data_IF_776411622204
#
_entry.id   IF_776411622204
#
_cell.length_a   1.000
_cell.length_b   1.000
_cell.length_c   1.000
_cell.angle_alpha   90.00
_cell.angle_beta   90.00
_cell.angle_gamma   90.00
#
_symmetry.space_group_name_H-M   'P 1'
#
loop_
_entity.id
_entity.type
_entity.pdbx_description
1 polymer ?
#
# COMPACT_ATOMS: atom_id res chain seq x y z
N UNK A 1 33.17 -33.52 36.28
CA UNK A 1 33.59 -31.99 36.05
C UNK A 1 32.17 -31.54 36.87
N UNK A 2 32.43 -31.00 38.32
CA UNK A 2 31.04 -30.73 39.09
C UNK A 2 31.30 -28.85 38.68
N UNK A 3 29.95 -28.13 37.75
CA UNK A 3 29.42 -27.46 37.44
C UNK A 3 29.05 -26.56 38.68
N UNK A 4 29.92 -25.30 39.01
CA UNK A 4 29.64 -24.63 39.68
C UNK A 4 28.50 -24.17 39.84
N UNK A 5 27.82 -24.52 41.15
CA UNK A 5 26.51 -23.69 40.87
C UNK A 5 25.89 -22.58 40.23
N UNK A 6 26.48 -21.65 40.62
CA UNK A 6 26.95 -20.33 40.15
C UNK A 6 26.92 -20.05 38.24
N UNK A 7 26.99 -21.51 37.65
CA UNK A 7 26.62 -21.36 36.06
C UNK A 7 25.98 -21.93 35.75
N UNK A 8 25.35 -22.80 36.15
CA UNK A 8 24.10 -23.05 35.96
C UNK A 8 23.02 -22.02 36.20
N UNK A 9 23.19 -20.99 37.28
CA UNK A 9 22.17 -20.02 37.26
C UNK A 9 22.53 -18.86 36.27
N UNK A 10 23.26 -18.55 35.76
CA UNK A 10 23.87 -17.68 34.83
C UNK A 10 23.07 -18.05 33.56
N UNK A 11 23.08 -19.34 33.37
CA UNK A 11 22.85 -20.13 31.88
C UNK A 11 21.09 -19.95 31.93
N UNK A 12 20.81 -20.40 33.04
CA UNK A 12 18.96 -20.19 33.27
C UNK A 12 17.99 -18.86 33.10
N UNK A 13 19.28 -17.88 33.89
CA UNK A 13 18.90 -16.44 33.63
C UNK A 13 18.89 -16.56 31.84
N UNK A 14 19.89 -16.74 31.86
CA UNK A 14 19.33 -16.17 30.28
C UNK A 14 19.16 -16.77 29.35
N UNK A 15 18.55 -17.78 29.67
CA UNK A 15 17.52 -18.29 28.64
C UNK A 15 16.64 -17.74 29.05
N UNK A 16 16.27 -17.50 30.12
CA UNK A 16 14.47 -16.70 30.50
C UNK A 16 14.63 -15.46 29.99
N UNK A 17 15.73 -14.65 29.99
CA UNK A 17 15.63 -13.42 29.24
C UNK A 17 15.53 -13.48 27.82
N UNK A 18 16.41 -14.29 27.18
CA UNK A 18 16.21 -14.83 25.61
C UNK A 18 14.64 -15.22 25.09
N UNK A 19 13.94 -15.51 25.88
CA UNK A 19 12.76 -16.34 26.06
C UNK A 19 11.28 -14.90 26.19
N UNK A 20 12.19 -14.28 26.77
CA UNK A 20 11.20 -13.19 27.13
C UNK A 20 11.39 -12.04 25.93
N UNK A 21 12.27 -12.02 25.53
CA UNK A 21 12.76 -10.95 24.67
C UNK A 21 12.57 -11.16 22.58
N UNK A 22 12.47 -12.91 23.06
CA UNK A 22 11.78 -13.68 21.79
C UNK A 22 10.00 -13.03 21.37
N UNK A 23 9.24 -13.50 23.16
CA UNK A 23 8.05 -13.27 22.72
C UNK A 23 7.43 -11.95 22.90
N UNK A 24 8.29 -10.82 23.00
CA UNK A 24 7.94 -9.71 23.43
C UNK A 24 8.35 -8.93 21.85
N UNK A 25 9.17 -9.56 21.12
CA UNK A 25 9.58 -9.35 19.08
C UNK A 25 7.74 -9.58 18.57
N UNK A 26 8.02 -10.69 18.96
CA UNK A 26 6.57 -11.41 18.60
C UNK A 26 5.39 -10.47 18.57
N UNK A 27 5.12 -10.50 19.94
CA UNK A 27 4.00 -9.48 20.39
C UNK A 27 3.91 -7.88 19.62
N UNK A 28 5.33 -7.65 19.49
CA UNK A 28 5.32 -5.97 18.69
C UNK A 28 5.90 -5.99 17.21
N UNK A 29 5.49 -7.34 16.74
CA UNK A 29 5.48 -7.62 15.07
C UNK A 29 4.24 -7.11 15.26
N UNK A 30 3.28 -6.37 15.09
CA UNK A 30 2.41 -6.66 14.63
C UNK A 30 2.36 -6.52 13.11
N UNK A 31 1.19 -7.59 12.99
CA UNK A 31 1.00 -8.32 11.34
C UNK A 31 1.11 -7.33 10.51
N UNK A 32 1.61 -7.10 9.21
CA UNK A 32 1.96 -6.55 8.25
C UNK A 32 0.55 -5.50 7.95
N UNK A 33 0.08 -4.24 8.83
CA UNK A 33 -1.32 -3.70 8.24
C UNK A 33 -1.57 -3.84 6.56
N UNK A 34 -2.55 -4.45 6.18
CA UNK A 34 -2.58 -4.71 4.84
C UNK A 34 -3.48 -3.48 4.74
N UNK A 35 -3.27 -2.35 4.03
CA UNK A 35 -4.57 -1.30 3.70
C UNK A 35 -5.64 -1.97 3.15
N UNK A 36 -6.65 -1.95 4.13
CA UNK A 36 -8.07 -2.44 3.64
C UNK A 36 -8.62 -1.75 2.04
N UNK A 37 -8.25 -0.66 2.24
CA UNK A 37 -8.68 -0.27 0.56
C UNK A 37 -7.29 0.11 -0.22
N UNK A 38 -7.44 0.73 -1.59
CA UNK A 38 -6.52 1.30 -2.35
C UNK A 38 -7.52 2.62 -3.02
N UNK A 39 -6.64 3.63 -3.08
CA UNK A 39 -6.75 4.90 -3.84
C UNK A 39 -6.83 4.69 -5.08
N UNK A 40 -7.53 4.85 -6.32
CA UNK A 40 -7.34 4.61 -8.08
C UNK A 40 -8.26 6.26 -8.76
N UNK A 41 -7.30 6.22 -9.66
CA UNK A 41 -7.72 7.07 -10.44
C UNK A 41 -8.14 7.23 -11.40
N UNK A 42 -9.12 7.77 -11.95
CA UNK A 42 -9.92 7.74 -13.66
C UNK A 42 -8.71 8.21 -14.75
N UNK A 43 -8.09 7.63 -14.90
CA UNK A 43 -6.93 8.36 -16.13
C UNK A 43 -7.87 8.92 -17.26
N UNK A 44 -9.04 8.73 -17.72
CA UNK A 44 -9.69 9.89 -18.92
C UNK A 44 -10.49 11.04 -17.80
N UNK A 45 -10.99 10.58 -16.43
CA UNK A 45 -11.91 11.80 -16.26
C UNK A 45 -11.27 12.66 -15.05
N UNK A 46 -10.27 12.10 -14.46
CA UNK A 46 -9.55 12.69 -13.24
C UNK A 46 -10.10 12.02 -11.89
N UNK A 47 -11.58 11.59 -12.07
CA UNK A 47 -12.04 11.44 -10.68
C UNK A 47 -11.38 9.91 -9.76
N UNK A 48 -11.32 10.65 -8.80
CA UNK A 48 -11.03 9.34 -8.19
C UNK A 48 -12.03 8.17 -6.80
N UNK A 49 -11.56 7.11 -7.11
CA UNK A 49 -12.24 5.82 -6.70
C UNK A 49 -11.45 5.45 -5.64
N UNK A 50 -12.07 4.65 -4.81
CA UNK A 50 -11.57 3.82 -3.55
C UNK A 50 -11.95 2.28 -3.53
N UNK A 51 -11.22 1.48 -3.79
CA UNK A 51 -11.03 -0.44 -4.11
C UNK A 51 -11.21 -0.50 -2.70
N UNK A 52 -11.86 -1.57 -2.13
CA UNK A 52 -11.83 -2.51 -1.18
C UNK A 52 -10.49 -3.75 -1.77
N UNK A 53 -9.87 -3.87 -0.99
CA UNK A 53 -8.18 -5.10 -1.29
C UNK A 53 -8.95 -6.07 -0.22
N UNK A 54 -9.91 -5.98 0.59
CA UNK A 54 -9.81 -7.46 1.68
C UNK A 54 -10.37 -8.11 0.97
N UNK A 55 -9.14 -9.59 1.04
CA UNK A 55 -9.42 -11.06 0.33
C UNK A 55 -9.55 -10.58 -1.35
N UNK A 56 -8.92 -9.83 -1.98
CA UNK A 56 -9.01 -10.05 -3.71
C UNK A 56 -7.78 -9.35 -4.03
N UNK A 57 -7.64 -9.69 -5.34
CA UNK A 57 -6.38 -9.22 -5.93
C UNK A 57 -7.14 -8.20 -7.17
N UNK A 58 -6.06 -6.90 -6.72
CA UNK A 58 -6.57 -5.99 -7.36
C UNK A 58 -6.07 -6.09 -9.28
N UNK A 59 -6.59 -6.18 -10.15
CA UNK A 59 -5.88 -6.34 -11.71
C UNK A 59 -5.89 -4.69 -11.55
N UNK A 60 -5.04 -4.08 -12.40
CA UNK A 60 -5.01 -2.79 -12.62
C UNK A 60 -4.44 -2.94 -14.45
N UNK A 61 -4.74 -1.80 -15.11
CA UNK A 61 -5.87 -0.91 -15.14
C UNK A 61 -7.37 -1.73 -14.69
N UNK A 62 -7.91 -1.22 -13.77
CA UNK A 62 -9.45 -1.74 -13.29
C UNK A 62 -10.42 -1.14 -13.91
N UNK A 63 -11.49 -1.43 -14.02
CA UNK A 63 -12.38 -1.15 -14.52
C UNK A 63 -13.50 0.14 -14.01
N UNK A 64 -13.72 1.55 -14.67
CA UNK A 64 -14.43 2.22 -14.05
C UNK A 64 -15.71 1.61 -14.09
N UNK A 65 -16.45 1.45 -13.30
CA UNK A 65 -18.39 1.28 -13.25
C UNK A 65 -19.08 2.01 -14.01
N UNK A 66 -18.54 3.27 -14.25
CA UNK A 66 -19.44 3.72 -14.58
C UNK A 66 -19.65 4.34 -16.18
N UNK A 67 -18.38 3.84 -16.54
CA UNK A 67 -18.02 3.71 -18.44
C UNK A 67 -17.79 2.19 -18.81
N UNK A 68 -17.05 1.45 -17.83
CA UNK A 68 -16.81 -0.21 -18.20
C UNK A 68 -15.53 -0.07 -18.95
N UNK A 69 -14.73 0.92 -18.95
CA UNK A 69 -13.35 0.93 -19.75
C UNK A 69 -12.03 0.26 -18.54
N UNK A 70 -11.39 0.20 -19.04
CA UNK A 70 -10.15 -0.07 -18.02
C UNK A 70 -9.35 1.13 -17.73
N UNK A 71 -9.53 1.76 -17.40
CA UNK A 71 -8.66 3.09 -16.60
C UNK A 71 -8.51 3.75 -15.61
N UNK A 72 -8.74 2.72 -14.38
CA UNK A 72 -8.57 2.80 -13.13
C UNK A 72 -7.41 2.36 -12.69
N UNK A 73 -6.42 3.58 -12.04
CA UNK A 73 -5.31 3.22 -12.19
C UNK A 73 -4.57 3.28 -10.25
N UNK A 74 -4.20 2.60 -9.88
CA UNK A 74 -3.33 2.93 -8.65
C UNK A 74 -2.66 4.43 -8.01
N UNK A 75 -3.02 5.20 -7.32
CA UNK A 75 -2.48 6.56 -6.71
C UNK A 75 -2.12 6.23 -5.45
N UNK A 76 -1.28 6.77 -4.92
CA UNK A 76 -0.60 7.15 -3.43
C UNK A 76 -0.92 8.80 -3.31
N UNK A 77 -1.55 9.22 -1.89
CA UNK A 77 -1.32 10.28 -1.88
C UNK A 77 0.10 10.87 -1.09
N UNK A 78 0.90 11.70 -1.82
CA UNK A 78 2.14 12.00 -1.08
C UNK A 78 1.64 13.04 0.41
N UNK A 79 2.17 12.10 1.25
CA UNK A 79 1.63 13.64 2.20
C UNK A 79 2.54 14.21 2.49
N UNK A 80 3.62 14.63 2.04
CA UNK A 80 4.33 15.63 1.90
C UNK A 80 3.64 16.80 0.81
N UNK A 81 2.87 16.42 -0.38
CA UNK A 81 2.59 17.82 -1.18
C UNK A 81 1.00 17.24 -1.38
N UNK A 82 0.18 17.88 -1.32
CA UNK A 82 -0.78 18.06 -1.86
C UNK A 82 -1.57 17.32 -3.57
N UNK A 83 -0.80 16.22 -3.38
CA UNK A 83 -0.97 16.31 -5.07
C UNK A 83 -0.83 14.57 -4.73
N UNK A 84 -1.41 13.72 -5.97
CA UNK A 84 -1.37 12.23 -5.95
C UNK A 84 -0.48 12.17 -6.83
N UNK A 85 0.58 10.29 -6.62
CA UNK A 85 1.24 9.95 -7.76
C UNK A 85 1.10 8.39 -8.19
N UNK A 86 1.31 8.37 -9.39
CA UNK A 86 1.18 7.25 -9.79
C UNK A 86 2.52 6.45 -9.56
N UNK A 87 2.37 5.54 -8.99
CA UNK A 87 3.69 4.32 -9.07
C UNK A 87 4.10 3.93 -9.93
N UNK A 88 5.60 4.37 -10.93
CA UNK A 88 6.20 4.41 -11.64
C UNK A 88 6.17 2.76 -12.34
N UNK A 89 5.78 1.76 -11.75
CA UNK A 89 5.46 0.39 -12.49
C UNK A 89 3.94 0.46 -13.71
N UNK A 90 3.33 1.48 -12.92
CA UNK A 90 2.17 1.45 -13.75
C UNK A 90 2.10 2.63 -15.21
N UNK A 91 3.55 2.94 -14.98
CA UNK A 91 3.57 4.23 -16.38
C UNK A 91 3.86 3.53 -17.89
N UNK A 92 4.17 2.28 -17.92
CA UNK A 92 3.36 1.32 -19.21
C UNK A 92 2.10 1.28 -19.15
N UNK A 93 1.50 1.03 -18.08
CA UNK A 93 0.19 0.79 -18.44
C UNK A 93 -0.60 1.76 -18.71
N UNK A 94 -0.45 2.89 -18.19
CA UNK A 94 -0.85 4.69 -18.57
C UNK A 94 -1.02 4.59 -20.46
N UNK A 95 0.04 4.20 -21.04
CA UNK A 95 0.45 4.07 -22.41
C UNK A 95 -0.76 3.76 -23.13
N UNK A 96 -0.63 2.26 -22.12
CA UNK A 96 -1.63 1.41 -23.17
C UNK A 96 -2.99 1.25 -23.20
N UNK A 97 -3.06 3.01 -22.20
CA UNK A 97 -4.79 3.23 -22.06
C UNK A 97 -5.15 4.02 -23.47
N UNK A 98 -5.93 3.48 -24.02
CA UNK A 98 -6.15 4.96 -25.43
C UNK A 98 -7.06 5.80 -25.20
N UNK A 99 -7.06 7.05 -25.36
CA UNK A 99 -8.37 8.20 -25.61
C UNK A 99 -6.95 9.40 -25.11
N UNK A 100 -7.38 10.43 -24.77
CA UNK A 100 -7.52 11.91 -24.10
C UNK A 100 -7.62 11.38 -22.03
N UNK A 101 -6.07 11.01 -21.88
CA UNK A 101 -5.37 10.76 -20.63
C UNK A 101 -4.95 12.35 -20.15
N UNK A 102 -5.41 12.25 -18.02
CA UNK A 102 -5.36 13.08 -17.67
C UNK A 102 -3.51 13.15 -18.00
N UNK A 103 -3.22 14.76 -17.74
CA UNK A 103 -1.88 14.74 -17.94
C UNK A 103 -0.85 14.31 -16.53
N UNK A 104 -0.30 13.28 -16.70
CA UNK A 104 0.75 12.82 -15.55
C UNK A 104 1.93 13.24 -16.35
N UNK A 105 3.15 13.60 -15.39
CA UNK A 105 3.91 14.03 -14.81
C UNK A 105 4.97 12.68 -15.15
N UNK A 106 6.06 12.59 -16.52
CA UNK A 106 6.56 11.28 -17.09
C UNK A 106 7.68 11.26 -15.72
N UNK A 107 7.69 12.35 -15.24
CA UNK A 107 9.12 12.02 -14.14
C UNK A 107 9.26 11.79 -12.58
N UNK A 108 7.95 12.47 -12.23
CA UNK A 108 7.40 12.39 -11.15
C UNK A 108 6.29 11.55 -10.79
N UNK A 109 5.33 10.91 -12.04
CA UNK A 109 4.56 10.29 -11.92
C UNK A 109 3.33 11.37 -11.52
N UNK A 110 3.35 12.56 -10.98
CA UNK A 110 2.63 13.16 -10.29
C UNK A 110 1.46 13.75 -11.27
N UNK A 111 -0.08 13.69 -10.51
CA UNK A 111 -1.21 13.87 -11.64
C UNK A 111 -1.99 14.52 -10.57
N UNK A 112 -2.57 15.91 -11.54
CA UNK A 112 -3.28 16.54 -10.97
C UNK A 112 -4.68 16.25 -11.15
N UNK A 113 -5.26 16.10 -9.87
CA UNK A 113 -6.78 15.64 -9.25
C UNK A 113 -6.95 16.80 -8.30
N UNK A 114 -8.25 16.95 -8.47
CA UNK A 114 -8.97 17.53 -7.46
C UNK A 114 -8.70 16.82 -6.16
N UNK A 115 -8.38 17.50 -5.35
CA UNK A 115 -8.55 17.20 -3.90
C UNK A 115 -9.26 17.19 -2.64
N UNK A 116 -10.59 18.13 -3.20
CA UNK A 116 -11.56 18.19 -2.80
C UNK A 116 -12.69 17.38 -3.00
N UNK A 117 -12.44 16.35 -4.43
CA UNK A 117 -13.49 15.76 -4.68
C UNK A 117 -13.06 14.33 -3.68
N UNK A 118 -14.19 13.95 -3.03
CA UNK A 118 -14.40 12.96 -2.04
C UNK A 118 -14.40 11.30 -3.48
N UNK A 119 -13.41 10.74 -2.62
CA UNK A 119 -13.22 9.69 -3.91
C UNK A 119 -14.94 8.49 -3.41
N UNK A 120 -14.81 8.29 -4.82
CA UNK A 120 -16.22 7.15 -4.76
C UNK A 120 -15.98 5.95 -4.46
N UNK A 121 -16.69 5.30 -3.42
CA UNK A 121 -16.13 4.01 -3.22
C UNK A 121 -17.05 2.52 -3.66
N UNK A 122 -15.97 2.13 -4.76
CA UNK A 122 -16.07 0.50 -5.07
C UNK A 122 -15.48 -0.42 -4.64
N UNK A 123 -16.55 -1.72 -4.60
CA UNK A 123 -16.30 -3.09 -3.13
C UNK A 123 -17.16 -3.81 -4.00
#
# INVERSE_FOLDING_TARGET
MKSKPVQVAIIVIGLLIGAVGIALAIKKSGAPQTASSVLLVDMKSGELFRASTKGRTLVLPAKNPDTGERTLIRVEHDEASTSYRIDPRYFDTITEIQGDLIKVDPETGKVEVDLETKPKSIG
#
